data_IF_939645071349
#
_entry.id   IF_939645071349
#
_cell.length_a   1.000
_cell.length_b   1.000
_cell.length_c   1.000
_cell.angle_alpha   90.00
_cell.angle_beta   90.00
_cell.angle_gamma   90.00
#
_symmetry.space_group_name_H-M   'P 1'
#
loop_
_entity.id
_entity.type
_entity.pdbx_description
1 polymer ?
#
# COMPACT_ATOMS: atom_id res chain seq x y z
N UNK A 1 -0.83 6.80 -19.94
CA UNK A 1 0.48 6.23 -19.58
C UNK A 1 0.20 4.89 -19.03
N UNK A 2 0.51 3.83 -19.52
CA UNK A 2 0.24 2.47 -18.74
C UNK A 2 0.28 2.68 -17.49
N UNK A 3 -0.39 2.49 -16.43
CA UNK A 3 -0.26 2.16 -15.00
C UNK A 3 1.35 0.66 -14.85
N UNK A 4 1.51 1.19 -13.69
CA UNK A 4 2.90 0.14 -13.41
C UNK A 4 2.06 -0.84 -12.46
N UNK A 5 2.95 -2.04 -12.65
CA UNK A 5 2.11 -3.10 -11.36
C UNK A 5 2.43 -2.81 -10.00
N UNK A 6 1.98 -2.51 -8.57
CA UNK A 6 1.80 -2.34 -7.62
C UNK A 6 2.17 -3.89 -7.47
N UNK A 7 3.30 -4.12 -6.76
CA UNK A 7 4.10 -5.51 -5.93
C UNK A 7 4.07 -5.10 -4.61
N UNK A 8 3.34 -5.37 -3.47
CA UNK A 8 3.54 -5.37 -2.06
C UNK A 8 4.48 -6.43 -1.97
N UNK A 9 5.43 -6.05 -1.02
CA UNK A 9 6.46 -7.12 -0.20
C UNK A 9 5.82 -7.55 0.89
N UNK A 10 6.28 -9.10 1.00
CA UNK A 10 5.73 -9.89 1.62
C UNK A 10 5.07 -9.26 3.50
N UNK A 11 6.17 -8.47 4.10
CA UNK A 11 5.21 -8.05 5.08
C UNK A 11 4.50 -6.52 5.43
N UNK A 12 4.11 -5.85 3.88
CA UNK A 12 2.99 -5.29 3.76
C UNK A 12 2.03 -6.01 3.35
N UNK A 13 2.04 -7.60 3.12
CA UNK A 13 0.48 -7.93 3.47
C UNK A 13 0.16 -8.58 4.09
N UNK A 14 1.29 -8.79 4.93
CA UNK A 14 1.11 -9.25 6.67
C UNK A 14 0.67 -8.05 7.54
N UNK A 15 0.68 -6.74 7.17
CA UNK A 15 0.42 -5.38 7.74
C UNK A 15 -1.34 -5.35 7.35
N UNK A 16 -1.16 -5.89 5.92
CA UNK A 16 -2.74 -5.85 5.64
C UNK A 16 -3.81 -6.53 5.93
N UNK A 17 -3.71 -7.71 6.26
CA UNK A 17 -4.25 -9.04 7.17
C UNK A 17 -4.24 -8.81 8.12
N UNK A 18 -3.37 -7.87 9.27
CA UNK A 18 -3.29 -7.43 10.43
C UNK A 18 -4.11 -6.09 10.65
N UNK A 19 -4.55 -5.72 10.07
CA UNK A 19 -5.28 -4.48 10.21
C UNK A 19 -6.93 -4.99 9.73
N UNK A 20 -7.08 -6.00 8.53
CA UNK A 20 -8.76 -6.68 8.58
C UNK A 20 -8.70 -7.15 9.63
N UNK A 21 -8.19 -8.32 10.16
CA UNK A 21 -8.09 -9.25 11.02
C UNK A 21 -8.55 -7.96 12.59
N UNK A 22 -7.77 -6.76 12.63
CA UNK A 22 -8.22 -5.79 13.69
C UNK A 22 -9.58 -5.06 13.89
N UNK A 23 -9.74 -5.18 12.60
CA UNK A 23 -11.81 -4.55 12.29
C UNK A 23 -12.35 -5.83 12.37
N UNK A 24 -12.10 -6.83 12.05
CA UNK A 24 -13.00 -8.13 12.05
C UNK A 24 -13.25 -8.29 14.28
N UNK A 25 -12.07 -8.34 14.72
CA UNK A 25 -12.01 -8.32 15.59
C UNK A 25 -13.13 -7.75 16.81
N UNK A 26 -13.05 -6.41 16.34
CA UNK A 26 -13.76 -5.33 16.55
C UNK A 26 -15.19 -4.91 16.09
N UNK A 27 -15.41 -6.12 15.71
CA UNK A 27 -16.80 -6.48 15.00
C UNK A 27 -16.80 -5.38 14.11
N UNK A 28 -16.28 -5.00 13.51
CA UNK A 28 -16.45 -3.55 12.31
C UNK A 28 -16.01 -4.25 11.07
N UNK A 29 -17.01 -4.64 10.54
CA UNK A 29 -17.05 -5.50 9.12
C UNK A 29 -16.79 -4.53 7.68
N UNK A 30 -17.84 -3.41 8.23
CA UNK A 30 -18.23 -2.27 7.37
C UNK A 30 -16.60 -1.37 7.37
N UNK A 31 -15.93 -1.01 8.30
CA UNK A 31 -14.64 -0.34 8.33
C UNK A 31 -13.64 -1.36 7.67
N UNK A 32 -13.59 -2.74 7.71
CA UNK A 32 -12.69 -3.66 7.40
C UNK A 32 -12.85 -3.49 5.68
N UNK A 33 -14.26 -3.23 5.30
CA UNK A 33 -14.35 -3.24 3.55
C UNK A 33 -14.22 -1.72 3.18
N UNK A 34 -14.41 -0.86 4.05
CA UNK A 34 -14.03 0.28 3.74
C UNK A 34 -12.11 0.42 3.62
N UNK A 35 -11.59 -0.14 4.43
CA UNK A 35 -10.01 -0.06 4.60
C UNK A 35 -9.39 -1.09 2.69
N UNK A 36 -10.03 -2.13 2.47
CA UNK A 36 -9.65 -2.77 1.81
C UNK A 36 -9.87 -1.90 0.17
N UNK A 37 -11.26 -1.45 0.18
CA UNK A 37 -11.81 -0.02 -0.83
C UNK A 37 -11.28 0.66 -1.27
N UNK A 38 -10.29 1.40 -0.12
CA UNK A 38 -9.27 2.67 -0.12
C UNK A 38 -7.97 2.28 -0.20
N UNK A 39 -7.83 0.76 0.21
CA UNK A 39 -6.19 0.81 -0.36
C UNK A 39 -6.12 0.23 -1.53
N UNK A 40 -6.85 -0.94 -2.13
CA UNK A 40 -7.33 -0.94 -3.91
C UNK A 40 -6.84 0.54 -4.73
N UNK A 41 -7.55 2.04 -4.27
CA UNK A 41 -7.79 2.98 -4.62
C UNK A 41 -6.35 3.29 -4.66
N UNK A 42 -5.38 3.16 -3.89
CA UNK A 42 -4.42 3.89 -3.43
C UNK A 42 -3.41 3.01 -4.22
N UNK A 43 -3.38 1.91 -4.87
CA UNK A 43 -3.05 0.96 -5.62
C UNK A 43 -2.90 1.23 -7.17
N UNK A 44 -3.95 1.94 -7.21
CA UNK A 44 -4.48 1.98 -8.70
C UNK A 44 -3.46 3.70 -8.19
N UNK A 45 -3.79 4.43 -7.79
CA UNK A 45 -2.99 5.81 -8.15
C UNK A 45 -1.48 5.81 -7.88
N UNK A 46 -0.91 4.56 -7.34
CA UNK A 46 0.40 4.79 -6.81
C UNK A 46 0.96 4.21 -8.44
N UNK A 47 0.33 3.11 -9.07
CA UNK A 47 0.87 2.90 -10.32
C UNK A 47 0.81 3.76 -11.42
N UNK A 48 -0.56 4.64 -11.39
CA UNK A 48 -0.57 5.60 -12.21
C UNK A 48 -0.08 6.46 -12.13
N UNK A 49 0.56 7.20 -11.06
CA UNK A 49 1.66 8.42 -10.64
C UNK A 49 2.88 7.43 -9.50
N UNK A 50 3.39 6.92 -9.88
CA UNK A 50 4.67 6.06 -8.72
C UNK A 50 5.70 7.68 -8.13
N UNK A 51 5.22 8.49 -8.78
CA UNK A 51 6.25 9.67 -8.07
C UNK A 51 5.19 11.01 -7.21
N UNK A 52 4.08 10.57 -7.03
CA UNK A 52 3.31 10.78 -6.17
C UNK A 52 3.61 10.77 -4.82
N UNK A 53 4.29 9.64 -4.27
CA UNK A 53 5.15 9.30 -3.10
C UNK A 53 5.86 10.56 -2.32
N UNK A 54 5.50 11.31 -1.33
CA UNK A 54 6.45 11.84 -0.38
C UNK A 54 8.11 11.05 -0.17
N UNK A 55 8.89 11.45 -0.79
CA UNK A 55 10.19 11.02 -1.51
C UNK A 55 10.74 10.71 0.06
N UNK A 56 10.32 11.28 1.18
CA UNK A 56 10.62 12.12 3.00
C UNK A 56 10.63 10.21 3.44
N UNK A 57 10.49 9.45 3.40
CA UNK A 57 10.46 7.99 3.72
C UNK A 57 11.77 7.04 3.20
N UNK A 58 12.21 7.38 2.04
CA UNK A 58 12.77 6.70 1.14
C UNK A 58 14.23 6.49 1.80
N UNK A 59 14.89 7.62 2.84
CA UNK A 59 15.90 7.71 3.19
C UNK A 59 15.91 6.96 4.69
N UNK A 60 15.05 7.12 4.96
CA UNK A 60 15.04 5.85 6.41
C UNK A 60 14.61 4.23 6.89
N UNK A 61 14.67 3.73 5.37
CA UNK A 61 14.11 2.29 5.40
C UNK A 61 15.23 1.66 4.90
N UNK A 62 16.56 2.15 4.42
CA UNK A 62 17.63 1.38 4.13
C UNK A 62 17.40 0.32 2.88
N UNK A 63 15.99 0.34 1.96
CA UNK A 63 15.98 -0.73 1.42
C UNK A 63 16.31 -0.57 -0.45
N UNK A 64 17.75 -1.45 -1.02
CA UNK A 64 17.83 -1.08 -1.80
C UNK A 64 17.08 -1.07 -2.47
N UNK A 65 16.47 -0.28 -4.09
CA UNK A 65 15.81 -0.68 -4.88
C UNK A 65 14.36 0.53 -4.77
N UNK A 66 13.96 1.25 -4.18
CA UNK A 66 12.86 2.21 -4.32
C UNK A 66 13.28 3.52 -4.69
N UNK A 67 13.98 3.40 -5.50
CA UNK A 67 14.20 5.18 -6.17
C UNK A 67 13.98 4.88 -7.62
N UNK A 68 13.37 5.28 -8.13
CA UNK A 68 12.61 5.20 -9.90
C UNK A 68 14.04 5.14 -10.84
N UNK A 69 13.83 4.18 -11.79
CA UNK A 69 14.71 4.37 -13.18
C UNK A 69 15.42 3.26 -13.52
N UNK A 70 14.82 2.25 -14.33
CA UNK A 70 14.78 2.31 -15.99
C UNK A 70 13.54 1.50 -16.20
#
# INVERSE_FOLDING_TARGET
MKAKPVIPRAFASQDVEGAINYYLDQQAEQAALGFIDALEKAYVHIGRLPASGMSRYAHELDLPGYLAGR
#
